data_IF_398745472019
#
_entry.id   IF_398745472019
#
_cell.length_a   1.000
_cell.length_b   1.000
_cell.length_c   1.000
_cell.angle_alpha   90.00
_cell.angle_beta   90.00
_cell.angle_gamma   90.00
#
_symmetry.space_group_name_H-M   'P 1'
#
loop_
_entity.id
_entity.type
_entity.pdbx_description
1 polymer ?
#
# COMPACT_ATOMS: atom_id res chain seq x y z
N UNK A 1 3.97 -57.99 -19.67
CA UNK A 1 3.99 -56.32 -20.36
C UNK A 1 4.04 -55.36 -19.39
N UNK A 2 5.00 -54.71 -19.04
CA UNK A 2 5.00 -53.22 -18.17
C UNK A 2 4.07 -52.36 -18.35
N UNK A 3 3.20 -52.10 -17.28
CA UNK A 3 2.88 -50.70 -17.62
C UNK A 3 3.16 -49.82 -16.90
N UNK A 4 3.89 -48.20 -17.15
CA UNK A 4 4.83 -47.72 -16.97
C UNK A 4 3.74 -46.88 -16.54
N UNK A 5 3.70 -46.69 -15.44
CA UNK A 5 3.00 -44.89 -14.58
C UNK A 5 3.97 -43.91 -15.17
N UNK A 6 3.33 -42.90 -15.85
CA UNK A 6 4.19 -41.43 -16.44
C UNK A 6 3.33 -40.47 -15.13
N UNK A 7 4.09 -40.81 -14.11
CA UNK A 7 3.64 -39.45 -13.59
C UNK A 7 5.11 -38.30 -12.94
N UNK A 8 5.20 -37.02 -12.80
CA UNK A 8 6.16 -36.17 -12.41
C UNK A 8 5.92 -35.55 -13.03
N UNK A 9 5.55 -34.84 -14.08
CA UNK A 9 5.89 -32.77 -14.51
C UNK A 9 5.48 -31.97 -14.68
N UNK A 10 4.49 -31.45 -13.34
CA UNK A 10 4.31 -30.01 -13.17
C UNK A 10 4.78 -29.44 -11.54
N UNK A 11 5.71 -29.66 -11.66
CA UNK A 11 6.97 -29.34 -10.38
C UNK A 11 7.50 -27.61 -10.65
N UNK A 12 7.05 -26.86 -11.27
CA UNK A 12 8.05 -25.42 -12.03
C UNK A 12 7.14 -24.01 -11.81
N UNK A 13 5.87 -24.36 -11.95
CA UNK A 13 5.54 -23.45 -11.57
C UNK A 13 4.39 -22.70 -10.42
N UNK A 14 4.77 -22.79 -9.43
CA UNK A 14 4.41 -22.95 -8.14
C UNK A 14 5.03 -21.83 -7.26
N UNK A 15 7.19 -21.72 -7.82
CA UNK A 15 7.41 -20.94 -7.23
C UNK A 15 7.47 -19.48 -6.82
N UNK A 16 6.92 -18.86 -8.07
CA UNK A 16 6.76 -17.58 -8.44
C UNK A 16 5.66 -16.79 -7.87
N UNK A 17 4.43 -17.71 -8.01
CA UNK A 17 3.45 -17.30 -7.20
C UNK A 17 3.32 -16.90 -5.37
N UNK A 18 4.63 -17.87 -5.08
CA UNK A 18 4.30 -17.74 -3.25
C UNK A 18 5.12 -16.44 -2.70
N UNK A 19 6.52 -15.90 -4.21
CA UNK A 19 7.17 -14.67 -3.21
C UNK A 19 5.86 -13.28 -3.54
N UNK A 20 5.57 -13.60 -4.44
CA UNK A 20 4.93 -11.92 -4.47
C UNK A 20 3.61 -12.06 -3.50
N UNK A 21 2.48 -12.94 -3.12
CA UNK A 21 2.01 -12.54 -1.77
C UNK A 21 2.56 -12.74 -0.63
N UNK A 22 3.97 -13.55 -0.27
CA UNK A 22 4.15 -13.37 1.05
C UNK A 22 4.39 -11.83 1.46
N UNK A 23 5.13 -11.17 0.09
CA UNK A 23 5.46 -9.84 0.40
C UNK A 23 4.70 -8.78 0.43
N UNK A 24 3.15 -8.86 -0.16
CA UNK A 24 2.17 -7.92 0.12
C UNK A 24 1.56 -8.18 1.76
N UNK A 25 1.78 -9.62 2.35
CA UNK A 25 1.19 -9.28 3.70
C UNK A 25 2.21 -8.69 4.98
N UNK A 26 3.57 -8.86 4.32
CA UNK A 26 4.24 -7.64 5.08
C UNK A 26 3.80 -6.03 5.18
N UNK A 27 2.72 -5.55 4.15
CA UNK A 27 2.06 -4.40 4.04
C UNK A 27 1.29 -3.97 4.85
N UNK A 28 0.19 -5.27 5.14
CA UNK A 28 -0.86 -4.97 6.03
C UNK A 28 -0.84 -4.47 7.84
N UNK A 29 -1.48 -3.78 7.80
CA UNK A 29 -2.24 -3.60 9.48
C UNK A 29 -2.55 -2.24 8.78
N UNK A 30 -2.02 -1.21 10.27
CA UNK A 30 -1.99 0.06 9.98
C UNK A 30 -1.18 1.36 10.20
N UNK A 31 -0.95 2.09 9.46
CA UNK A 31 -0.10 2.96 9.06
C UNK A 31 -0.29 4.65 9.21
N UNK A 32 0.70 5.35 9.44
CA UNK A 32 0.72 6.48 9.59
C UNK A 32 1.30 7.51 9.35
N UNK A 33 0.84 8.52 9.19
CA UNK A 33 1.64 9.61 7.76
C UNK A 33 1.50 10.98 9.17
N UNK A 34 2.11 12.05 8.63
CA UNK A 34 1.86 13.67 9.61
C UNK A 34 2.10 14.82 8.69
N UNK A 35 1.35 15.38 8.26
CA UNK A 35 1.88 16.74 7.54
C UNK A 35 1.20 17.68 8.57
N UNK A 36 2.46 18.93 7.45
CA UNK A 36 1.72 20.38 8.19
C UNK A 36 0.82 20.94 7.25
N UNK A 37 -0.31 21.78 7.57
CA UNK A 37 -1.32 22.50 6.58
C UNK A 37 -1.97 23.02 7.21
N UNK A 38 -1.49 24.32 6.78
CA UNK A 38 -1.99 25.69 7.17
C UNK A 38 -1.52 25.99 8.73
N UNK A 39 -0.30 25.57 8.83
CA UNK A 39 0.41 26.12 10.32
C UNK A 39 0.01 24.57 11.49
N UNK A 40 -1.04 23.85 11.28
CA UNK A 40 -1.05 23.09 12.23
C UNK A 40 -0.80 21.36 11.61
N UNK A 41 -0.81 20.54 12.22
CA UNK A 41 -0.20 19.31 12.46
C UNK A 41 -1.32 18.41 11.85
N UNK A 42 -1.63 17.71 10.87
CA UNK A 42 -2.47 16.90 10.48
C UNK A 42 -1.78 15.87 10.75
N UNK A 43 -2.57 14.76 11.42
CA UNK A 43 -1.81 13.20 11.37
C UNK A 43 -3.04 11.97 10.72
N UNK A 44 -2.91 11.33 9.90
CA UNK A 44 -3.54 10.23 8.65
C UNK A 44 -3.25 9.10 9.18
N UNK A 45 -3.71 8.33 9.35
CA UNK A 45 -3.90 6.52 9.90
C UNK A 45 -4.86 5.96 8.82
N UNK A 46 -3.92 5.41 8.42
CA UNK A 46 -4.36 4.35 6.97
C UNK A 46 -4.30 2.70 7.41
N UNK A 47 -5.37 2.24 6.73
CA UNK A 47 -5.24 0.62 6.65
C UNK A 47 -4.95 -0.31 5.45
N UNK A 48 -4.05 -0.95 5.50
CA UNK A 48 -3.36 -1.59 4.51
C UNK A 48 -3.97 -3.12 4.68
N UNK A 49 -4.89 -4.04 3.27
CA UNK A 49 -5.07 -4.72 3.75
C UNK A 49 -5.55 -5.91 2.40
N UNK A 50 -5.70 -6.78 2.34
CA UNK A 50 -6.37 -7.26 1.07
C UNK A 50 -7.72 -7.81 1.37
N UNK A 51 -8.30 -7.65 0.11
CA UNK A 51 -9.73 -7.86 -0.38
C UNK A 51 -10.28 -8.09 -1.12
N UNK A 52 -10.73 -9.51 -1.27
CA UNK A 52 -11.10 -10.08 -2.95
C UNK A 52 -10.33 -10.04 -3.95
N UNK A 53 -8.83 -10.49 -3.10
CA UNK A 53 -7.60 -10.62 -3.84
C UNK A 53 -7.12 -9.40 -4.51
N UNK A 54 -7.47 -8.00 -3.81
CA UNK A 54 -6.76 -7.27 -3.74
C UNK A 54 -6.04 -5.97 -3.04
N UNK A 55 -5.04 -5.71 -2.82
CA UNK A 55 -4.31 -5.12 -1.91
C UNK A 55 -4.93 -3.45 -2.08
N UNK A 56 -5.27 -3.12 -0.97
CA UNK A 56 -5.62 -1.55 -1.20
C UNK A 56 -5.40 -0.94 0.07
N UNK A 57 -5.10 0.42 0.43
CA UNK A 57 -5.15 1.51 1.24
C UNK A 57 -6.35 1.95 1.56
N UNK A 58 -6.94 1.92 2.79
CA UNK A 58 -7.66 3.42 3.04
C UNK A 58 -7.42 4.07 3.81
N UNK A 59 -7.79 5.28 3.94
CA UNK A 59 -7.61 6.12 5.30
C UNK A 59 -8.81 5.65 6.28
N UNK A 60 -8.61 5.70 7.75
CA UNK A 60 -9.32 4.87 8.31
C UNK A 60 -10.13 6.39 9.26
N UNK A 61 -8.80 7.31 9.59
CA UNK A 61 -8.69 8.29 10.29
C UNK A 61 -7.86 9.28 10.05
N UNK A 62 -8.48 10.63 10.19
CA UNK A 62 -7.55 11.86 10.34
C UNK A 62 -7.93 12.75 11.51
N UNK A 63 -6.65 13.40 12.03
CA UNK A 63 -6.55 14.01 13.32
C UNK A 63 -5.76 15.55 13.12
N UNK A 64 -6.94 16.58 13.12
CA UNK A 64 -6.23 17.97 13.41
C UNK A 64 -6.82 18.43 14.75
N UNK A 65 -5.58 19.37 14.96
CA UNK A 65 -5.60 20.43 16.37
C UNK A 65 -6.11 19.71 17.90
N UNK A 66 -6.35 18.06 17.77
CA UNK A 66 -6.72 17.30 18.63
C UNK A 66 -8.25 16.95 18.46
N UNK A 67 -9.16 17.31 17.42
CA UNK A 67 -10.09 16.45 16.54
C UNK A 67 -9.70 15.25 15.98
N UNK A 68 -10.46 14.11 15.88
CA UNK A 68 -10.26 12.95 15.15
C UNK A 68 -11.87 13.26 14.47
N UNK A 69 -11.66 12.40 13.27
CA UNK A 69 -13.08 12.16 12.42
C UNK A 69 -12.33 10.58 12.01
N UNK A 70 -13.08 9.68 11.68
CA UNK A 70 -13.47 8.49 11.02
C UNK A 70 -13.90 8.79 9.22
N UNK A 71 -12.48 8.58 8.56
CA UNK A 71 -12.94 8.16 7.13
C UNK A 71 -12.61 6.72 7.02
N UNK A 72 -13.30 6.73 5.50
CA UNK A 72 -12.59 5.55 4.86
C UNK A 72 -12.71 5.69 3.08
N UNK A 73 -12.17 6.66 2.91
CA UNK A 73 -11.64 7.51 1.90
C UNK A 73 -10.20 6.07 0.71
N UNK A 74 -10.72 5.77 -0.11
CA UNK A 74 -9.65 5.07 -0.80
C UNK A 74 -8.11 5.44 -1.76
N UNK A 75 -7.60 5.55 -0.49
CA UNK A 75 -5.83 6.30 -1.34
C UNK A 75 -5.39 5.46 -2.16
N UNK A 76 -5.43 4.23 -1.88
CA UNK A 76 -3.76 3.49 -2.76
C UNK A 76 -5.28 2.36 -3.44
N UNK A 77 -4.89 1.97 -4.55
CA UNK A 77 -5.34 0.66 -5.33
C UNK A 77 -4.22 0.09 -6.17
N UNK A 78 -4.51 -1.47 -6.37
CA UNK A 78 -3.37 -1.94 -7.31
C UNK A 78 -1.95 -2.11 -6.77
N UNK A 79 -1.91 -2.02 -5.42
CA UNK A 79 -0.42 -2.19 -4.70
C UNK A 79 0.16 -3.38 -5.33
N UNK A 80 1.37 -3.32 -5.58
CA UNK A 80 1.92 -4.78 -5.92
C UNK A 80 3.13 -4.37 -5.47
N UNK A 81 4.12 -5.43 -4.54
CA UNK A 81 5.32 -5.57 -4.16
C UNK A 81 6.31 -6.54 -4.35
N UNK A 82 7.44 -6.36 -4.46
CA UNK A 82 8.56 -7.13 -4.62
C UNK A 82 9.65 -6.99 -4.37
N UNK A 83 10.52 -7.89 -3.14
CA UNK A 83 11.69 -7.48 -2.80
C UNK A 83 11.73 -5.98 -1.94
N UNK A 84 10.81 -5.18 -1.83
CA UNK A 84 10.61 -4.42 -0.48
C UNK A 84 10.24 -3.24 -1.44
N UNK A 85 10.24 -3.42 -2.60
CA UNK A 85 9.91 -2.19 -3.64
C UNK A 85 8.69 -2.52 -4.36
N UNK A 86 7.81 -2.02 -4.62
CA UNK A 86 6.38 -2.00 -5.45
C UNK A 86 5.98 -0.47 -6.16
N UNK A 87 4.99 -0.53 -6.32
CA UNK A 87 3.75 -0.16 -7.05
C UNK A 87 2.63 -0.10 -6.64
N UNK A 88 1.87 1.30 -7.28
CA UNK A 88 0.66 1.20 -6.61
C UNK A 88 -0.25 2.30 -7.17
N UNK A 89 -1.52 2.73 -7.66
CA UNK A 89 -2.04 3.77 -8.32
C UNK A 89 -2.52 4.67 -6.92
N UNK A 90 -2.27 6.03 -7.09
CA UNK A 90 -2.51 6.81 -5.59
C UNK A 90 -3.29 7.61 -6.08
N UNK A 91 -4.64 7.64 -5.05
CA UNK A 91 -5.70 8.50 -5.49
C UNK A 91 -5.65 9.56 -4.80
N UNK A 92 -5.61 10.89 -5.42
CA UNK A 92 -5.58 12.36 -5.32
C UNK A 92 -6.62 12.89 -5.38
N UNK A 93 -6.89 13.99 -4.09
CA UNK A 93 -8.37 14.97 -4.34
C UNK A 93 -7.80 15.98 -4.40
N UNK A 94 -8.23 17.22 -5.64
CA UNK A 94 -7.28 18.51 -5.51
C UNK A 94 -8.50 19.55 -5.96
N UNK A 95 -9.19 20.19 -5.56
CA UNK A 95 -10.02 21.49 -6.09
C UNK A 95 -11.02 20.72 -6.52
N UNK A 96 -11.53 19.96 -5.94
CA UNK A 96 -12.98 18.86 -6.03
C UNK A 96 -12.81 17.74 -7.29
N UNK A 97 -11.77 17.23 -8.01
CA UNK A 97 -11.56 16.77 -8.92
C UNK A 97 -10.42 15.27 -8.76
N UNK A 98 -10.83 14.11 -8.73
CA UNK A 98 -10.13 13.09 -7.92
C UNK A 98 -8.98 12.41 -9.45
N UNK A 99 -8.03 12.25 -9.32
CA UNK A 99 -6.42 11.83 -9.74
C UNK A 99 -6.11 11.21 -9.16
N UNK A 100 -5.65 10.06 -10.63
CA UNK A 100 -4.97 8.45 -10.32
C UNK A 100 -3.55 8.80 -10.26
N UNK A 101 -2.80 8.65 -9.67
CA UNK A 101 -1.09 8.71 -10.06
C UNK A 101 -0.32 7.60 -9.62
N UNK A 102 0.64 7.40 -10.89
CA UNK A 102 1.35 6.49 -10.04
C UNK A 102 2.22 6.73 -9.39
N UNK A 103 2.12 5.79 -8.42
CA UNK A 103 3.23 5.96 -7.25
C UNK A 103 4.48 5.11 -7.25
N UNK A 104 5.69 4.72 -6.43
CA UNK A 104 6.28 3.71 -5.91
C UNK A 104 6.48 3.45 -4.55
N UNK A 105 6.10 2.56 -3.99
CA UNK A 105 6.76 2.16 -2.97
C UNK A 105 7.52 1.36 -2.35
N UNK A 106 8.24 1.83 -1.03
CA UNK A 106 9.46 0.90 -0.85
C UNK A 106 9.33 0.81 0.93
N UNK A 107 9.39 -0.43 1.10
CA UNK A 107 9.22 -0.95 2.38
C UNK A 107 10.69 -0.67 3.12
N UNK A 108 11.27 0.18 3.78
CA UNK A 108 12.32 0.20 4.25
C UNK A 108 12.73 -0.08 5.28
N UNK A 109 11.65 -0.80 6.17
CA UNK A 109 11.86 -2.04 6.99
C UNK A 109 10.59 -2.05 7.71
N UNK A 110 10.30 -2.90 8.48
CA UNK A 110 8.99 -3.48 9.14
C UNK A 110 8.08 -2.45 9.55
N UNK A 111 8.26 -1.51 9.55
CA UNK A 111 7.43 -0.18 10.24
C UNK A 111 7.55 1.30 10.05
N UNK A 112 8.45 0.85 8.21
CA UNK A 112 8.18 2.27 7.58
C UNK A 112 8.28 2.11 5.83
N UNK A 113 7.68 2.76 6.10
CA UNK A 113 7.04 2.78 4.10
C UNK A 113 6.83 3.96 3.72
N UNK A 114 7.94 4.03 2.44
CA UNK A 114 7.65 5.05 1.92
C UNK A 114 6.94 5.15 0.66
N UNK A 115 5.96 6.52 0.51
CA UNK A 115 5.29 6.41 -0.46
C UNK A 115 5.61 7.60 -1.64
N UNK A 116 6.26 7.27 -2.83
CA UNK A 116 6.84 9.04 -3.50
C UNK A 116 5.98 8.78 -5.18
N UNK A 117 5.28 9.80 -5.18
CA UNK A 117 4.55 10.28 -6.29
C UNK A 117 4.75 11.21 -7.13
N UNK A 118 4.27 11.48 -8.16
CA UNK A 118 4.88 12.64 -9.03
C UNK A 118 3.00 12.92 -9.48
N UNK A 119 2.72 14.43 -9.66
CA UNK A 119 1.59 15.03 -9.99
C UNK A 119 1.39 16.28 -9.87
N UNK A 120 1.61 16.75 -11.61
CA UNK A 120 1.48 18.01 -12.34
C UNK A 120 3.03 18.55 -12.14
N UNK A 121 4.26 17.57 -12.43
CA UNK A 121 5.29 18.22 -11.84
C UNK A 121 5.74 18.70 -10.42
N UNK A 122 5.35 18.52 -9.50
CA UNK A 122 5.22 18.33 -8.03
C UNK A 122 5.36 16.82 -7.73
N UNK A 123 6.70 16.30 -7.37
CA UNK A 123 7.27 15.14 -6.87
C UNK A 123 7.33 15.25 -5.28
N UNK A 124 6.82 14.25 -4.60
CA UNK A 124 6.74 14.51 -3.43
C UNK A 124 6.88 12.90 -3.06
N UNK A 125 7.10 12.63 -1.50
CA UNK A 125 7.34 10.92 -1.10
C UNK A 125 6.65 11.44 0.66
N UNK A 126 5.91 10.60 1.03
CA UNK A 126 5.32 10.23 2.39
C UNK A 126 6.24 9.42 3.06
N UNK A 127 6.40 9.53 4.35
CA UNK A 127 6.86 9.20 5.17
C UNK A 127 5.79 8.01 6.10
N UNK A 128 5.09 6.53 6.10
CA UNK A 128 4.15 6.33 6.72
C UNK A 128 5.08 4.78 7.64
N UNK A 129 4.56 5.20 8.86
CA UNK A 129 4.90 4.87 9.35
C UNK A 129 3.94 3.68 10.62
N UNK A 130 4.65 2.32 10.72
CA UNK A 130 3.27 1.46 10.80
C UNK A 130 2.55 1.59 12.53
N UNK A 131 1.63 1.46 12.87
CA UNK A 131 0.87 2.13 14.08
C UNK A 131 -0.14 0.91 14.51
N UNK A 132 -0.22 0.61 16.14
CA UNK A 132 -1.19 -0.60 16.16
C UNK A 132 -2.72 0.30 16.56
N UNK A 133 -2.84 1.53 16.20
CA UNK A 133 -4.05 2.12 16.36
C UNK A 133 -4.59 3.06 15.23
#
# INVERSE_FOLDING_TARGET
MKSIQLLILILACTLGHQAHAQNQEKLHGHWKTTYDYQGDKVEVTYQIKTEAKKTQARTVKMSMQGQSEKDDTLVMSNITMSNGKGSTKYHIEYEGEKYDVDAKLKLVDKNTLEVSYDFYGYSDTETWKRTNK
#
